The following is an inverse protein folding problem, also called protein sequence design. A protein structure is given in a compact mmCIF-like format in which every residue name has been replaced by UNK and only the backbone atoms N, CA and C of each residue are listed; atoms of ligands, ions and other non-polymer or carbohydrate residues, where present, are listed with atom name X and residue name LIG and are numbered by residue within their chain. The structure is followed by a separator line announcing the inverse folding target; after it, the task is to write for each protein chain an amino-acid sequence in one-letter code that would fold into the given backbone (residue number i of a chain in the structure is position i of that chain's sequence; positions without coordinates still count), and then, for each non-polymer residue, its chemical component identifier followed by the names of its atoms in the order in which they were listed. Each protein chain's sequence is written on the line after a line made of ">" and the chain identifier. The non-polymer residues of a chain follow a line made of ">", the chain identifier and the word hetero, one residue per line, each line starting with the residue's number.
data_IF_880995289507
#
_entry.id   IF_880995289507
#
_cell.length_a   1.000
_cell.length_b   1.000
_cell.length_c   1.000
_cell.angle_alpha   90.00
_cell.angle_beta   90.00
_cell.angle_gamma   90.00
#
_symmetry.space_group_name_H-M   'P 1'
#
loop_
_entity.id
_entity.type
_entity.pdbx_description
1 polymer ?
#
# COMPACT_ATOMS: atom_id res chain seq x y z
N UNK A 1 -67.89 -34.35 -17.76
CA UNK A 1 -66.34 -34.35 -18.04
C UNK A 1 -65.45 -33.66 -17.56
N UNK A 2 -64.37 -34.96 -16.36
CA UNK A 2 -63.88 -34.34 -15.03
C UNK A 2 -63.01 -32.79 -15.32
N UNK A 3 -62.82 -32.06 -14.06
CA UNK A 3 -61.94 -30.89 -14.34
C UNK A 3 -60.45 -31.09 -14.38
N UNK A 4 -59.59 -31.35 -15.80
CA UNK A 4 -58.32 -31.66 -15.93
C UNK A 4 -57.35 -30.31 -14.99
N UNK A 5 -57.02 -30.58 -13.40
CA UNK A 5 -55.95 -29.80 -13.24
C UNK A 5 -54.77 -29.83 -14.12
N UNK A 6 -54.56 -28.91 -14.84
CA UNK A 6 -52.69 -28.19 -15.24
C UNK A 6 -52.35 -28.07 -13.74
N UNK A 7 -51.63 -28.98 -13.43
CA UNK A 7 -50.45 -28.85 -12.69
C UNK A 7 -49.11 -28.31 -13.71
N UNK A 8 -49.11 -26.74 -13.44
CA UNK A 8 -47.88 -26.12 -13.99
C UNK A 8 -46.89 -26.07 -13.44
N UNK A 9 -45.78 -27.17 -13.20
CA UNK A 9 -44.41 -27.09 -12.81
C UNK A 9 -43.98 -25.85 -12.79
N UNK A 10 -43.38 -25.00 -12.40
CA UNK A 10 -42.56 -23.81 -12.75
C UNK A 10 -41.15 -24.41 -12.47
N UNK A 11 -40.44 -24.91 -13.23
CA UNK A 11 -38.85 -25.49 -12.93
C UNK A 11 -38.74 -23.66 -12.95
N UNK A 12 -37.59 -23.18 -11.82
CA UNK A 12 -37.03 -22.33 -11.08
C UNK A 12 -35.55 -22.61 -11.83
N UNK A 13 -35.31 -22.39 -12.75
CA UNK A 13 -33.87 -22.59 -13.17
C UNK A 13 -32.81 -21.65 -13.13
N UNK A 14 -31.93 -21.61 -12.05
CA UNK A 14 -31.34 -20.06 -12.16
C UNK A 14 -29.71 -20.09 -12.78
N UNK A 15 -29.56 -19.47 -13.36
CA UNK A 15 -28.13 -19.01 -14.28
C UNK A 15 -27.29 -18.57 -13.72
N UNK A 16 -25.87 -18.77 -13.86
CA UNK A 16 -24.98 -18.10 -13.30
C UNK A 16 -23.94 -17.24 -14.46
N UNK A 17 -23.73 -15.89 -13.93
CA UNK A 17 -22.13 -15.29 -14.89
C UNK A 17 -21.41 -16.21 -14.95
N UNK A 18 -20.23 -16.78 -15.32
CA UNK A 18 -19.33 -17.17 -15.27
C UNK A 18 -18.47 -16.43 -15.02
N UNK A 19 -17.34 -16.52 -14.25
CA UNK A 19 -16.27 -15.73 -13.99
C UNK A 19 -15.02 -16.50 -14.15
N UNK A 20 -13.85 -15.64 -15.36
CA UNK A 20 -12.59 -15.71 -15.36
C UNK A 20 -11.70 -15.40 -14.79
N UNK A 21 -11.04 -15.61 -14.33
CA UNK A 21 -9.36 -14.87 -13.51
C UNK A 21 -8.18 -16.22 -13.81
N UNK A 22 -6.92 -15.59 -13.83
CA UNK A 22 -5.79 -15.73 -13.48
C UNK A 22 -5.08 -15.76 -12.52
N UNK A 23 -4.80 -16.81 -11.50
CA UNK A 23 -4.27 -16.99 -10.30
C UNK A 23 -2.87 -17.61 -9.95
N UNK A 24 -1.86 -17.52 -9.07
CA UNK A 24 -1.10 -18.28 -8.71
C UNK A 24 -2.02 -19.40 -7.86
N UNK A 25 -1.43 -20.83 -7.42
CA UNK A 25 -1.79 -21.81 -6.84
C UNK A 25 -1.14 -21.25 -5.39
N UNK A 26 -1.45 -20.22 -4.63
CA UNK A 26 -0.98 -20.35 -3.50
C UNK A 26 -1.93 -20.98 -2.34
N UNK A 27 -1.03 -21.59 -1.24
CA UNK A 27 -1.61 -22.11 0.14
C UNK A 27 -1.24 -21.91 1.31
N UNK A 28 -2.65 -21.63 2.20
CA UNK A 28 -2.44 -20.77 3.55
C UNK A 28 -2.41 -21.64 4.18
N UNK A 29 -2.16 -22.19 5.48
CA UNK A 29 -1.83 -23.22 6.33
C UNK A 29 -2.57 -22.43 8.09
N UNK A 30 -4.34 -22.95 7.77
CA UNK A 30 -4.85 -22.35 8.96
C UNK A 30 -3.91 -22.68 10.53
N UNK A 31 -3.39 -21.10 10.95
CA UNK A 31 -2.93 -21.51 12.45
C UNK A 31 -3.27 -22.01 13.35
N UNK A 32 -4.65 -22.85 13.99
CA UNK A 32 -5.94 -23.36 15.07
C UNK A 32 -5.76 -24.73 14.26
N UNK A 33 -5.59 -25.13 12.92
CA UNK A 33 -6.70 -26.41 12.40
C UNK A 33 -4.97 -27.54 11.72
N UNK A 34 -3.90 -26.36 11.16
CA UNK A 34 -3.25 -26.95 10.77
C UNK A 34 -3.54 -27.47 8.81
N UNK A 35 -4.81 -26.95 8.71
CA UNK A 35 -5.11 -27.43 7.22
C UNK A 35 -4.59 -26.30 6.42
N UNK A 36 -4.55 -27.34 5.33
CA UNK A 36 -4.00 -26.10 4.00
C UNK A 36 -4.84 -25.89 2.65
N UNK A 37 -5.57 -24.52 2.80
CA UNK A 37 -6.55 -23.98 2.17
C UNK A 37 -5.91 -23.24 1.15
N UNK A 38 -5.85 -23.85 -0.54
CA UNK A 38 -6.08 -22.87 -1.54
C UNK A 38 -6.35 -21.80 -1.95
N UNK A 39 -5.18 -20.45 -2.26
CA UNK A 39 -6.01 -19.40 -2.18
C UNK A 39 -5.70 -19.28 -3.33
N UNK A 40 -6.19 -18.54 -4.45
CA UNK A 40 -6.94 -18.15 -5.74
C UNK A 40 -6.86 -16.62 -5.54
N UNK A 41 -5.28 -15.97 -5.88
CA UNK A 41 -5.60 -14.81 -5.89
C UNK A 41 -5.33 -14.40 -7.30
N UNK A 42 -6.47 -13.37 -7.79
CA UNK A 42 -5.83 -12.62 -9.40
C UNK A 42 -4.49 -12.03 -9.59
N UNK A 43 -4.15 -12.52 -10.66
CA UNK A 43 -2.79 -12.08 -10.89
C UNK A 43 -2.38 -10.91 -12.57
N UNK A 44 -1.85 -10.17 -11.96
CA UNK A 44 -1.61 -9.63 -13.35
C UNK A 44 -0.41 -9.64 -14.53
N UNK A 45 0.51 -10.20 -13.59
CA UNK A 45 1.55 -10.28 -14.12
C UNK A 45 2.09 -12.05 -13.96
N UNK A 46 2.91 -12.81 -14.42
CA UNK A 46 3.77 -13.73 -14.10
C UNK A 46 5.17 -13.78 -14.58
N UNK A 47 5.97 -14.87 -14.09
CA UNK A 47 7.48 -15.34 -14.52
C UNK A 47 7.36 -16.39 -14.98
N UNK A 48 8.28 -16.59 -15.56
CA UNK A 48 8.55 -17.74 -16.57
C UNK A 48 8.65 -19.08 -15.41
N UNK A 49 8.52 -20.29 -15.72
CA UNK A 49 8.69 -21.77 -15.17
C UNK A 49 7.47 -21.36 -14.07
N UNK A 50 6.81 -20.47 -13.42
CA UNK A 50 5.70 -20.51 -12.65
C UNK A 50 4.54 -20.91 -13.12
N UNK A 51 4.01 -21.72 -12.44
CA UNK A 51 2.16 -22.29 -12.86
C UNK A 51 1.21 -21.08 -13.26
N UNK A 52 0.49 -20.83 -13.79
CA UNK A 52 -0.87 -19.92 -13.77
C UNK A 52 -2.21 -20.65 -13.91
N UNK A 53 -2.48 -21.09 -12.63
CA UNK A 53 -4.31 -21.22 -13.01
C UNK A 53 -4.70 -20.15 -13.75
N UNK A 54 -5.53 -21.31 -14.75
CA UNK A 54 -6.94 -20.30 -14.97
C UNK A 54 -8.07 -20.89 -14.55
N UNK A 55 -8.73 -19.84 -13.66
CA UNK A 55 -9.59 -20.50 -12.94
C UNK A 55 -11.18 -19.88 -13.07
N UNK A 56 -12.06 -20.72 -13.43
CA UNK A 56 -13.62 -20.79 -14.15
C UNK A 56 -14.54 -20.89 -12.96
N UNK A 57 -15.24 -20.19 -12.10
CA UNK A 57 -16.39 -20.02 -11.50
C UNK A 57 -17.61 -19.94 -12.38
N UNK A 58 -18.30 -21.12 -12.94
CA UNK A 58 -19.00 -21.67 -13.22
C UNK A 58 -20.15 -22.54 -12.66
N UNK A 59 -20.79 -22.31 -12.22
CA UNK A 59 -22.40 -22.91 -11.44
C UNK A 59 -22.84 -23.74 -12.20
N UNK A 60 -23.12 -23.56 -13.80
CA UNK A 60 -24.20 -23.79 -14.66
C UNK A 60 -23.41 -25.14 -15.15
N UNK A 61 -22.09 -25.24 -15.35
CA UNK A 61 -20.96 -26.73 -15.37
C UNK A 61 -20.82 -27.90 -14.71
N UNK A 62 -21.26 -27.83 -13.35
CA UNK A 62 -21.56 -28.53 -12.44
C UNK A 62 -22.94 -29.78 -12.49
N UNK A 63 -22.52 -30.58 -13.89
CA UNK A 63 -23.50 -31.01 -14.25
C UNK A 63 -23.44 -32.47 -13.77
N UNK A 64 -22.65 -33.06 -13.00
CA UNK A 64 -22.34 -34.51 -12.53
C UNK A 64 -22.27 -34.91 -11.60
N UNK A 65 -22.70 -36.10 -10.52
CA UNK A 65 -21.71 -36.60 -9.60
C UNK A 65 -20.66 -36.42 -9.41
N UNK A 66 -19.68 -36.19 -10.43
CA UNK A 66 -18.04 -36.61 -10.40
C UNK A 66 -17.55 -35.33 -10.57
N UNK A 67 -16.26 -35.20 -10.72
CA UNK A 67 -15.49 -34.07 -11.01
C UNK A 67 -16.04 -33.27 -12.58
N UNK A 68 -16.64 -32.17 -12.94
CA UNK A 68 -16.70 -32.20 -14.58
C UNK A 68 -15.36 -31.48 -14.79
N UNK A 69 -15.27 -31.51 -15.86
CA UNK A 69 -14.32 -31.32 -16.76
C UNK A 69 -14.52 -29.99 -18.02
N UNK A 70 -14.05 -29.42 -18.03
CA UNK A 70 -14.29 -27.97 -19.32
C UNK A 70 -13.16 -27.82 -19.94
N UNK A 71 -13.65 -27.51 -21.07
CA UNK A 71 -12.57 -26.70 -22.28
C UNK A 71 -12.21 -25.03 -22.14
N UNK A 72 -10.88 -24.61 -22.11
CA UNK A 72 -11.32 -23.41 -22.42
C UNK A 72 -9.63 -22.84 -23.23
N UNK A 73 -10.14 -21.68 -23.84
CA UNK A 73 -8.60 -21.58 -24.74
C UNK A 73 -7.89 -20.43 -24.30
N UNK A 74 -6.41 -20.55 -24.69
CA UNK A 74 -5.53 -19.80 -24.43
C UNK A 74 -4.82 -19.29 -25.74
N UNK A 75 -5.16 -17.61 -25.83
CA UNK A 75 -3.98 -17.28 -26.99
C UNK A 75 -2.90 -16.25 -26.31
N UNK A 76 -1.74 -16.54 -27.01
CA UNK A 76 -0.33 -15.83 -26.94
C UNK A 76 -0.32 -14.72 -27.49
N UNK A 77 0.24 -13.28 -26.92
CA UNK A 77 0.68 -12.64 -28.22
C UNK A 77 1.70 -12.77 -29.03
N UNK A 78 1.79 -13.64 -29.76
CA UNK A 78 2.47 -14.31 -30.85
C UNK A 78 1.66 -14.96 -31.88
N UNK A 79 0.34 -14.82 -31.39
CA UNK A 79 -0.74 -15.47 -32.28
C UNK A 79 -1.15 -17.28 -32.00
N UNK A 80 -0.54 -17.78 -30.60
CA UNK A 80 -0.48 -19.35 -30.63
C UNK A 80 -1.74 -19.64 -30.25
N UNK A 81 -2.19 -20.39 -30.59
CA UNK A 81 -3.54 -20.57 -29.74
C UNK A 81 -3.62 -22.28 -29.35
N UNK A 82 -4.29 -22.48 -28.07
CA UNK A 82 -4.25 -23.66 -27.69
C UNK A 82 -5.45 -23.94 -26.72
N UNK A 83 -6.12 -25.00 -27.04
CA UNK A 83 -6.92 -25.63 -26.19
C UNK A 83 -6.75 -26.26 -25.20
N UNK A 84 -6.81 -25.98 -24.03
CA UNK A 84 -6.80 -26.87 -22.61
C UNK A 84 -8.02 -26.93 -21.73
N UNK A 85 -7.56 -27.78 -20.50
CA UNK A 85 -9.10 -28.61 -19.93
C UNK A 85 -8.58 -27.63 -18.44
N UNK A 86 -10.13 -27.46 -18.09
CA UNK A 86 -9.91 -27.04 -16.59
C UNK A 86 -11.25 -28.48 -15.89
N UNK A 87 -10.37 -28.77 -14.77
CA UNK A 87 -10.92 -29.61 -13.86
C UNK A 87 -11.68 -29.08 -12.52
N UNK A 88 -12.82 -29.27 -12.17
CA UNK A 88 -13.41 -28.64 -11.05
C UNK A 88 -12.58 -29.47 -9.71
N UNK A 89 -12.25 -28.11 -8.70
CA UNK A 89 -11.81 -28.13 -7.37
C UNK A 89 -12.26 -29.44 -6.84
N UNK A 90 -13.23 -29.60 -6.51
CA UNK A 90 -13.71 -30.84 -5.58
C UNK A 90 -15.39 -31.02 -6.42
N UNK A 91 -16.13 -32.15 -5.80
CA UNK A 91 -17.69 -32.30 -6.34
C UNK A 91 -18.20 -31.02 -5.98
N UNK A 92 -19.43 -30.78 -6.47
CA UNK A 92 -20.20 -29.74 -6.90
C UNK A 92 -19.74 -28.47 -5.91
N UNK A 93 -18.46 -28.14 -6.59
CA UNK A 93 -17.96 -26.84 -6.62
C UNK A 93 -18.37 -25.58 -7.34
N UNK A 94 -18.58 -25.80 -8.87
CA UNK A 94 -18.91 -25.31 -9.55
C UNK A 94 -16.87 -24.22 -9.87
N UNK A 95 -16.21 -24.92 -9.03
CA UNK A 95 -14.98 -23.73 -9.62
C UNK A 95 -14.19 -24.88 -10.32
N UNK A 96 -13.34 -24.40 -11.13
CA UNK A 96 -12.37 -25.20 -12.65
C UNK A 96 -11.33 -24.86 -12.45
N UNK A 97 -10.28 -25.44 -12.42
CA UNK A 97 -8.73 -24.43 -12.51
C UNK A 97 -8.17 -25.94 -13.53
N UNK A 98 -7.87 -25.02 -14.54
CA UNK A 98 -6.68 -25.06 -15.69
C UNK A 98 -5.65 -24.74 -15.44
N UNK A 99 -4.52 -25.14 -15.52
CA UNK A 99 -3.08 -24.82 -15.61
C UNK A 99 -2.17 -24.12 -16.99
N UNK A 100 -1.53 -23.15 -16.99
CA UNK A 100 -0.99 -22.72 -17.94
C UNK A 100 0.83 -22.62 -17.39
N UNK A 101 1.67 -23.18 -18.09
CA UNK A 101 3.30 -23.45 -18.04
C UNK A 101 3.77 -21.99 -19.09
N UNK A 102 3.82 -20.51 -18.82
CA UNK A 102 4.68 -19.91 -19.65
C UNK A 102 5.90 -19.96 -19.25
N UNK A 103 6.59 -20.78 -20.88
CA UNK A 103 7.80 -20.91 -21.11
C UNK A 103 8.60 -19.67 -22.25
N UNK A 104 9.58 -19.39 -22.19
CA UNK A 104 10.69 -18.47 -22.84
C UNK A 104 10.88 -18.98 -24.27
N UNK A 105 11.66 -21.05 -23.88
CA UNK A 105 11.53 -21.52 -24.69
C UNK A 105 10.87 -22.83 -25.40
N UNK A 106 11.54 -23.54 -26.41
CA UNK A 106 10.53 -24.27 -26.61
C UNK A 106 9.88 -25.36 -25.30
N UNK A 107 8.48 -25.50 -25.88
CA UNK A 107 7.93 -26.26 -25.09
C UNK A 107 8.32 -27.32 -24.98
N UNK A 108 8.32 -28.29 -24.08
CA UNK A 108 8.15 -29.72 -23.75
C UNK A 108 7.41 -30.45 -23.39
N UNK A 109 6.15 -29.73 -23.11
CA UNK A 109 4.79 -30.50 -22.43
C UNK A 109 3.82 -29.61 -23.48
N UNK A 110 2.30 -30.65 -23.71
CA UNK A 110 1.06 -29.96 -24.29
C UNK A 110 0.79 -28.80 -23.19
N UNK A 111 0.83 -28.59 -22.02
CA UNK A 111 0.29 -27.73 -20.81
C UNK A 111 1.79 -26.15 -21.08
N UNK A 112 2.75 -26.21 -21.42
CA UNK A 112 3.71 -25.78 -21.63
C UNK A 112 3.31 -24.58 -22.68
N UNK A 113 3.02 -23.37 -22.80
CA UNK A 113 3.11 -22.22 -23.28
C UNK A 113 4.14 -21.26 -23.96
N UNK A 114 4.87 -21.33 -25.42
CA UNK A 114 5.92 -20.23 -25.46
C UNK A 114 5.43 -18.86 -25.54
N UNK A 115 5.99 -17.78 -25.00
CA UNK A 115 5.63 -16.48 -25.37
C UNK A 115 7.52 -15.59 -25.00
N UNK A 116 7.21 -14.68 -26.04
CA UNK A 116 8.46 -13.48 -26.22
C UNK A 116 8.25 -13.29 -24.49
N UNK A 117 9.83 -12.86 -23.72
CA UNK A 117 9.50 -11.39 -22.59
C UNK A 117 8.92 -10.33 -22.69
N UNK A 118 7.78 -10.15 -21.88
CA UNK A 118 6.92 -8.69 -22.11
C UNK A 118 5.45 -9.34 -22.66
N UNK A 119 5.72 -10.86 -23.12
CA UNK A 119 4.29 -11.09 -23.56
C UNK A 119 2.99 -11.20 -22.97
N UNK A 120 2.34 -11.18 -23.43
CA UNK A 120 0.84 -11.87 -23.28
C UNK A 120 0.31 -13.15 -23.10
N UNK A 121 -0.49 -13.66 -22.25
CA UNK A 121 -1.72 -14.73 -22.29
C UNK A 121 -3.00 -14.15 -21.65
N UNK A 122 -3.44 -14.26 -22.89
CA UNK A 122 -5.49 -14.41 -22.63
C UNK A 122 -6.04 -15.77 -22.61
N UNK A 123 -6.80 -15.80 -21.43
CA UNK A 123 -7.40 -17.05 -21.48
C UNK A 123 -9.09 -16.63 -22.16
N UNK A 124 -9.72 -17.71 -22.80
CA UNK A 124 -11.13 -17.03 -23.28
C UNK A 124 -12.00 -18.71 -22.73
N UNK A 125 -13.04 -18.48 -22.07
CA UNK A 125 -13.86 -19.30 -21.48
C UNK A 125 -15.66 -18.72 -22.48
N UNK A 126 -15.96 -19.82 -22.96
CA UNK A 126 -17.32 -19.70 -23.47
C UNK A 126 -18.68 -19.76 -22.51
N UNK A 127 -19.21 -18.65 -21.90
CA UNK A 127 -20.00 -18.76 -20.83
C UNK A 127 -21.47 -19.10 -21.84
N UNK A 128 -21.57 -20.29 -21.86
CA UNK A 128 -23.20 -20.75 -22.73
C UNK A 128 -24.36 -20.61 -22.27
N UNK A 129 -24.48 -20.25 -20.89
CA UNK A 129 -25.56 -20.13 -19.72
C UNK A 129 -25.52 -19.07 -18.78
N UNK A 130 -26.03 -17.90 -18.95
CA UNK A 130 -25.70 -16.65 -18.46
C UNK A 130 -27.25 -15.81 -17.69
N UNK A 131 -26.92 -14.89 -17.39
CA UNK A 131 -28.14 -13.64 -16.72
C UNK A 131 -28.91 -13.15 -17.99
N UNK A 132 -28.47 -13.49 -19.12
CA UNK A 132 -28.93 -13.06 -20.89
C UNK A 132 -29.29 -14.42 -21.14
N UNK A 133 -30.43 -14.57 -21.57
CA UNK A 133 -30.76 -16.02 -21.93
C UNK A 133 -30.42 -15.91 -23.19
N UNK A 134 -30.32 -17.38 -23.23
CA UNK A 134 -29.58 -17.75 -24.98
C UNK A 134 -28.79 -17.06 -26.00
N UNK A 135 -27.66 -16.17 -24.95
CA UNK A 135 -26.16 -15.12 -26.14
C UNK A 135 -25.38 -15.85 -24.82
N UNK A 136 -24.92 -16.91 -25.13
CA UNK A 136 -23.46 -17.39 -25.40
C UNK A 136 -22.32 -16.30 -25.21
N UNK A 137 -21.47 -15.50 -24.16
CA UNK A 137 -20.21 -14.90 -23.89
C UNK A 137 -19.36 -15.39 -24.00
N UNK A 138 -18.78 -14.81 -24.71
CA UNK A 138 -16.50 -15.53 -24.27
C UNK A 138 -16.59 -14.35 -23.06
N UNK A 139 -15.73 -15.03 -22.14
CA UNK A 139 -15.03 -14.23 -20.48
C UNK A 139 -13.94 -14.40 -20.95
N UNK A 140 -13.29 -13.55 -20.64
CA UNK A 140 -11.63 -13.15 -21.10
C UNK A 140 -10.74 -12.56 -19.88
N UNK A 141 -9.58 -13.49 -19.68
CA UNK A 141 -8.73 -12.27 -18.67
C UNK A 141 -7.36 -12.45 -19.56
N UNK A 142 -6.52 -11.14 -19.53
CA UNK A 142 -5.57 -11.27 -19.99
C UNK A 142 -4.27 -10.90 -18.85
N UNK A 143 -3.11 -11.27 -18.65
CA UNK A 143 -1.96 -11.51 -18.30
C UNK A 143 -0.86 -10.77 -19.25
N UNK A 144 -0.05 -10.76 -18.22
CA UNK A 144 1.37 -10.61 -18.90
C UNK A 144 2.49 -10.76 -18.25
N UNK A 145 3.69 -10.84 -18.77
CA UNK A 145 5.35 -11.63 -18.67
C UNK A 145 6.02 -10.02 -17.41
N UNK A 146 6.33 -11.21 -16.61
CA UNK A 146 6.84 -9.28 -15.81
C UNK A 146 8.38 -9.05 -16.13
N UNK A 147 8.19 -8.86 -17.20
CA UNK A 147 9.12 -8.39 -17.67
C UNK A 147 10.41 -7.29 -16.89
N UNK A 148 11.68 -7.68 -16.38
CA UNK A 148 12.32 -6.35 -15.89
C UNK A 148 12.40 -5.25 -16.46
N UNK A 149 12.32 -4.17 -15.72
CA UNK A 149 12.31 -2.72 -15.97
C UNK A 149 13.27 -1.98 -14.79
N UNK A 150 13.80 -0.86 -15.38
CA UNK A 150 14.55 -0.50 -13.98
C UNK A 150 13.84 0.33 -13.20
N UNK A 151 14.01 -0.42 -11.68
CA UNK A 151 13.18 0.54 -11.18
C UNK A 151 13.37 1.88 -10.84
N UNK A 152 11.80 2.93 -10.72
CA UNK A 152 12.30 4.14 -10.20
C UNK A 152 11.66 4.52 -8.96
N UNK A 153 12.01 6.11 -8.50
CA UNK A 153 11.43 6.37 -6.94
C UNK A 153 10.36 7.40 -7.28
N UNK A 154 9.11 7.20 -6.62
CA UNK A 154 8.17 8.54 -6.54
C UNK A 154 8.34 9.18 -5.61
N UNK A 155 8.59 10.66 -5.55
CA UNK A 155 8.64 11.48 -4.18
C UNK A 155 7.95 12.35 -4.05
N UNK A 156 7.56 12.62 -2.46
CA UNK A 156 6.28 13.45 -2.24
C UNK A 156 6.91 14.37 -1.37
N UNK A 157 6.87 15.82 -1.80
CA UNK A 157 6.92 17.21 -0.68
C UNK A 157 5.86 17.36 -0.09
N UNK A 158 5.90 17.43 1.30
CA UNK A 158 5.04 17.72 2.35
C UNK A 158 4.60 19.48 2.44
N UNK A 159 3.77 20.18 2.01
CA UNK A 159 3.22 21.54 2.19
C UNK A 159 2.54 21.93 3.39
N UNK A 160 3.07 22.63 4.15
CA UNK A 160 1.58 22.95 5.04
C UNK A 160 1.65 24.25 4.82
N UNK A 161 0.12 24.78 4.86
CA UNK A 161 -0.91 26.21 5.09
C UNK A 161 -1.39 26.35 6.16
N UNK A 162 -1.14 27.52 6.91
CA UNK A 162 -1.88 27.70 7.71
C UNK A 162 -3.39 27.90 7.60
N UNK A 163 -4.22 27.42 7.89
CA UNK A 163 -6.25 27.52 7.61
C UNK A 163 -6.35 28.94 8.22
N UNK A 164 -7.23 29.48 7.21
CA UNK A 164 -7.64 30.83 8.38
C UNK A 164 -8.34 30.52 9.77
N UNK A 165 -8.26 32.15 10.14
CA UNK A 165 -9.00 31.62 11.78
C UNK A 165 -10.22 32.21 11.39
N UNK A 166 -11.31 31.28 11.86
CA UNK A 166 -12.53 31.87 11.84
C UNK A 166 -12.96 32.39 12.71
N UNK A 167 -13.11 33.68 12.94
CA UNK A 167 -13.53 34.89 13.91
C UNK A 167 -14.77 34.23 14.32
N UNK A 168 -14.95 33.87 15.65
CA UNK A 168 -16.53 33.36 16.26
C UNK A 168 -17.65 34.70 16.41
N UNK A 169 -18.68 33.89 15.65
CA UNK A 169 -19.55 35.53 15.51
C UNK A 169 -19.94 36.05 17.13
N UNK A 170 -19.87 37.31 17.05
CA UNK A 170 -19.73 37.90 18.58
C UNK A 170 -20.87 37.97 19.39
N UNK A 171 -22.27 37.42 18.33
CA UNK A 171 -23.91 37.48 19.34
C UNK A 171 -24.02 36.09 20.02
N UNK A 172 -23.09 35.34 19.88
CA UNK A 172 -23.12 33.69 20.09
C UNK A 172 -21.90 33.51 21.52
N UNK A 173 -21.19 34.45 22.19
CA UNK A 173 -20.51 34.39 23.50
C UNK A 173 -21.45 35.04 24.55
N UNK A 174 -22.73 35.60 23.90
CA UNK A 174 -23.06 37.00 25.07
C UNK A 174 -23.95 35.66 25.71
N UNK A 175 -24.64 34.45 24.63
CA UNK A 175 -25.66 33.79 25.28
C UNK A 175 -25.15 32.73 26.13
N UNK A 176 -23.21 32.37 25.94
CA UNK A 176 -22.67 31.37 26.49
C UNK A 176 -22.70 31.62 28.09
N UNK A 177 -22.88 33.00 28.09
CA UNK A 177 -22.07 33.44 29.63
C UNK A 177 -23.44 32.80 30.88
N UNK A 178 -24.49 31.65 30.17
CA UNK A 178 -25.29 31.25 31.54
C UNK A 178 -25.16 30.07 31.56
N UNK A 179 -23.91 29.17 31.43
CA UNK A 179 -23.80 27.88 31.91
C UNK A 179 -22.29 27.68 32.44
N UNK A 180 -22.29 27.88 33.67
CA UNK A 180 -21.29 27.86 34.64
C UNK A 180 -21.12 26.19 35.35
N UNK A 181 -20.32 25.48 35.30
CA UNK A 181 -20.04 24.11 35.17
C UNK A 181 -19.87 23.06 34.62
N UNK A 182 -19.27 22.78 33.59
CA UNK A 182 -18.74 21.84 33.38
C UNK A 182 -17.25 21.19 33.44
N UNK A 183 -16.59 20.18 33.96
CA UNK A 183 -15.44 19.77 33.91
C UNK A 183 -14.87 20.21 32.80
N UNK A 184 -13.55 20.82 33.40
CA UNK A 184 -13.04 21.11 31.97
C UNK A 184 -12.75 20.20 30.75
N UNK A 185 -13.23 20.22 29.81
CA UNK A 185 -13.18 19.41 28.74
C UNK A 185 -11.76 19.17 28.49
N UNK A 186 -11.19 17.81 28.18
CA UNK A 186 -9.97 17.17 27.52
C UNK A 186 -9.64 18.21 26.61
N UNK A 187 -8.46 19.04 26.32
CA UNK A 187 -7.44 19.49 26.28
C UNK A 187 -7.83 19.04 24.98
N UNK A 188 -8.48 19.43 23.36
CA UNK A 188 -8.62 19.33 22.06
C UNK A 188 -7.78 20.05 21.60
N UNK A 189 -6.49 19.60 20.87
CA UNK A 189 -6.24 20.47 20.02
C UNK A 189 -6.37 20.27 18.07
N UNK A 190 -7.23 21.80 17.99
CA UNK A 190 -8.04 21.66 16.57
C UNK A 190 -6.61 21.63 15.59
N UNK A 191 -6.86 21.22 14.33
CA UNK A 191 -6.15 21.95 13.46
C UNK A 191 -5.79 23.15 13.01
N UNK A 192 -4.91 23.53 12.92
CA UNK A 192 -4.29 25.05 12.45
C UNK A 192 -3.77 25.17 10.61
N UNK A 193 -3.27 23.84 10.46
CA UNK A 193 -2.60 23.99 9.46
C UNK A 193 -3.14 22.67 8.43
N UNK A 194 -3.14 22.67 7.28
CA UNK A 194 -3.28 21.93 6.13
C UNK A 194 -1.73 21.23 5.75
N UNK A 195 -1.94 20.03 5.67
CA UNK A 195 -0.80 18.93 4.86
C UNK A 195 -1.26 18.86 3.72
N UNK A 196 -0.18 19.19 2.83
CA UNK A 196 -0.49 18.62 1.14
C UNK A 196 0.05 18.26 1.01
N UNK A 197 0.75 16.58 0.40
CA UNK A 197 1.26 15.82 0.04
C UNK A 197 1.21 15.93 -1.73
N UNK A 198 2.59 16.61 -2.14
CA UNK A 198 2.85 16.57 -3.91
C UNK A 198 3.68 15.98 -4.20
N UNK A 199 3.38 15.48 -5.84
CA UNK A 199 4.67 14.80 -6.17
C UNK A 199 5.18 15.31 -6.78
N UNK A 200 6.93 15.16 -7.06
CA UNK A 200 7.72 15.79 -7.54
C UNK A 200 9.19 14.98 -7.66
N UNK A 201 9.45 15.84 -8.91
CA UNK A 201 10.64 15.06 -9.77
C UNK A 201 12.06 15.14 -9.11
N UNK A 202 12.51 14.03 -9.93
CA UNK A 202 13.75 13.81 -9.18
C UNK A 202 14.70 14.41 -9.20
N UNK A 203 14.99 16.45 -9.57
CA UNK A 203 15.63 16.76 -9.48
C UNK A 203 15.39 17.54 -8.55
N UNK A 204 14.58 17.48 -7.46
CA UNK A 204 13.94 18.27 -6.71
C UNK A 204 14.29 17.74 -4.92
N UNK A 205 14.98 18.48 -4.32
CA UNK A 205 14.99 17.77 -2.39
C UNK A 205 13.56 17.99 -2.06
N UNK A 206 12.48 16.71 -1.84
CA UNK A 206 11.56 16.94 -1.64
C UNK A 206 11.63 17.29 -0.09
N UNK A 207 10.56 18.14 0.90
CA UNK A 207 10.20 18.65 1.85
C UNK A 207 9.67 17.22 2.10
N UNK A 208 10.08 16.98 4.10
CA UNK A 208 8.88 16.76 4.89
C UNK A 208 8.73 17.38 6.01
N UNK A 209 7.70 17.15 6.35
CA UNK A 209 7.65 17.74 8.18
C UNK A 209 7.44 16.68 9.55
N UNK A 210 8.18 17.43 10.09
CA UNK A 210 8.46 16.55 11.75
C UNK A 210 7.08 16.11 12.27
N UNK A 211 6.65 15.02 12.95
CA UNK A 211 5.50 14.57 13.20
C UNK A 211 4.72 13.87 12.18
N UNK A 212 4.75 14.60 11.05
CA UNK A 212 3.97 13.35 9.85
C UNK A 212 4.42 12.58 9.26
N UNK A 213 3.77 11.40 8.11
CA UNK A 213 4.23 10.75 7.77
C UNK A 213 4.70 11.04 6.23
N UNK A 214 6.41 10.81 6.51
CA UNK A 214 7.07 10.62 5.27
C UNK A 214 6.16 9.69 4.28
N UNK A 215 6.85 10.22 2.99
CA UNK A 215 5.56 9.02 2.15
C UNK A 215 6.86 9.24 0.68
N UNK A 216 7.28 7.97 0.15
CA UNK A 216 7.48 7.88 -1.29
C UNK A 216 6.96 6.78 -2.10
N UNK A 217 6.76 6.54 -3.10
CA UNK A 217 6.51 5.50 -4.08
C UNK A 217 7.85 4.28 -4.92
N UNK A 218 8.41 3.31 -5.08
CA UNK A 218 8.82 2.83 -5.91
C UNK A 218 8.08 2.47 -6.91
N UNK A 219 8.54 2.19 -8.06
CA UNK A 219 7.78 1.99 -9.24
C UNK A 219 8.37 0.68 -9.74
N UNK A 220 8.23 -0.49 -9.58
CA UNK A 220 8.42 -1.80 -10.09
C UNK A 220 7.65 -2.66 -11.27
N UNK A 221 7.23 -2.32 -12.30
CA UNK A 221 6.41 -2.96 -13.02
C UNK A 221 6.08 -4.62 -12.54
N UNK A 222 7.99 -5.31 -12.63
CA UNK A 222 8.03 -6.72 -13.25
C UNK A 222 7.72 -7.45 -11.37
N UNK A 223 7.53 -6.21 -10.61
CA UNK A 223 7.50 -7.03 -9.06
C UNK A 223 6.19 -7.16 -8.50
N UNK A 224 5.56 -6.51 -9.74
CA UNK A 224 3.71 -6.32 -9.23
C UNK A 224 3.26 -7.41 -10.04
N UNK A 225 3.13 -8.52 -9.64
CA UNK A 225 2.53 -9.81 -9.94
C UNK A 225 1.32 -9.77 -9.22
N UNK A 226 0.18 -9.68 -8.22
CA UNK A 226 -0.72 -9.61 -7.46
C UNK A 226 -1.23 -8.51 -6.82
N UNK A 227 -2.10 -7.90 -6.61
CA UNK A 227 -2.72 -6.89 -5.01
C UNK A 227 -2.07 -7.45 -3.97
N UNK A 228 -1.59 -8.30 -3.83
CA UNK A 228 -1.04 -8.47 -2.15
C UNK A 228 0.56 -8.54 -2.97
N UNK A 229 0.78 -7.74 -4.15
CA UNK A 229 2.47 -7.93 -3.95
C UNK A 229 2.95 -7.03 -3.02
N UNK A 230 4.41 -7.29 -2.17
CA UNK A 230 5.27 -6.19 -1.06
C UNK A 230 6.41 -6.13 -2.10
N UNK A 231 6.52 -5.06 -1.19
CA UNK A 231 8.08 -4.57 -1.44
C UNK A 231 8.92 -4.01 -0.37
N UNK A 232 10.30 -3.85 -0.23
CA UNK A 232 11.01 -3.58 1.01
C UNK A 232 11.60 -2.37 0.48
N UNK A 233 11.92 -1.06 1.12
CA UNK A 233 12.52 -0.57 1.09
C UNK A 233 13.41 -0.24 2.54
N UNK A 234 14.04 1.31 2.76
CA UNK A 234 14.75 1.33 4.04
C UNK A 234 14.81 2.85 3.88
N UNK A 235 15.04 3.35 5.29
CA UNK A 235 14.68 4.91 5.41
C UNK A 235 15.99 5.18 6.76
N UNK A 236 17.22 5.92 6.71
CA UNK A 236 17.73 6.19 8.02
C UNK A 236 17.84 7.78 8.00
N UNK A 237 18.91 8.02 9.12
CA UNK A 237 19.07 9.94 9.30
C UNK A 237 20.13 9.91 8.99
N UNK A 238 20.28 11.10 8.18
CA UNK A 238 22.08 11.93 8.31
C UNK A 238 22.83 11.76 9.70
N UNK A 239 22.32 11.49 10.75
CA UNK A 239 22.63 11.95 12.05
C UNK A 239 23.18 10.00 12.24
N UNK A 240 22.12 9.49 11.58
CA UNK A 240 22.83 8.00 12.06
C UNK A 240 23.94 7.45 11.50
N UNK A 241 23.93 7.91 10.09
CA UNK A 241 25.08 7.97 8.77
C UNK A 241 26.11 8.02 9.54
N UNK A 242 26.14 9.44 10.21
CA UNK A 242 27.09 9.92 10.78
C UNK A 242 28.39 9.30 12.02
N UNK A 243 26.92 8.75 12.58
CA UNK A 243 27.30 7.85 13.88
C UNK A 243 28.45 6.78 12.91
N UNK A 244 27.27 6.04 12.36
CA UNK A 244 28.01 4.86 11.55
C UNK A 244 29.43 5.10 11.28
N UNK A 245 29.43 6.15 10.15
CA UNK A 245 30.58 6.52 10.22
C UNK A 245 31.84 6.78 11.20
N UNK A 246 31.67 7.12 12.07
CA UNK A 246 32.77 7.56 12.86
C UNK A 246 33.18 5.76 14.31
N UNK A 247 31.92 5.31 13.50
CA UNK A 247 32.28 4.18 14.19
C UNK A 247 33.21 2.68 12.98
N UNK A 248 33.09 3.65 11.88
CA UNK A 248 33.88 2.38 10.92
C UNK A 248 34.49 3.46 10.06
N UNK A 249 35.67 3.90 10.67
CA UNK A 249 36.42 5.55 10.35
C UNK A 249 37.24 4.69 8.67
N UNK A 250 37.16 3.82 8.36
CA UNK A 250 37.93 3.13 7.12
C UNK A 250 36.83 2.96 5.99
N UNK A 251 35.57 3.58 6.27
CA UNK A 251 34.38 3.93 5.19
C UNK A 251 34.38 5.25 5.48
N UNK A 252 35.30 5.83 4.48
CA UNK A 252 35.28 7.64 4.10
C UNK A 252 34.00 8.11 3.99
N UNK A 253 32.96 7.29 3.08
CA UNK A 253 31.76 7.35 2.94
C UNK A 253 31.45 5.97 2.30
N UNK A 254 30.24 5.64 2.83
CA UNK A 254 29.31 4.29 2.69
C UNK A 254 29.32 4.67 0.68
N UNK A 255 29.83 4.02 0.00
CA UNK A 255 29.88 4.05 -1.46
C UNK A 255 28.04 3.41 -1.99
N UNK A 256 27.58 2.58 -0.70
CA UNK A 256 25.86 2.31 -1.07
C UNK A 256 25.04 2.41 0.63
N UNK A 257 23.64 2.48 0.26
CA UNK A 257 22.78 2.47 1.63
C UNK A 257 23.48 1.77 2.31
N UNK A 258 23.76 2.01 3.60
CA UNK A 258 23.91 0.72 4.45
C UNK A 258 22.52 0.22 5.66
N UNK A 259 22.17 -0.80 5.73
CA UNK A 259 21.21 -1.69 6.14
C UNK A 259 21.75 -1.84 7.97
N UNK A 260 23.45 -1.37 8.18
CA UNK A 260 23.39 -1.34 9.15
C UNK A 260 23.58 -0.24 10.44
N UNK A 261 23.65 1.29 10.09
CA UNK A 261 23.20 2.49 10.35
C UNK A 261 22.13 2.36 11.54
N UNK A 262 22.83 2.94 12.76
CA UNK A 262 22.18 2.84 13.48
C UNK A 262 20.62 3.76 13.64
N UNK A 263 19.61 3.07 13.91
CA UNK A 263 17.99 3.90 13.54
C UNK A 263 17.41 3.69 12.36
N UNK A 264 17.95 2.95 11.90
CA UNK A 264 17.34 2.35 10.00
C UNK A 264 16.51 1.79 10.02
N UNK A 265 15.59 1.71 9.73
CA UNK A 265 14.23 1.06 9.47
C UNK A 265 13.89 0.47 7.96
N UNK A 266 13.62 -0.82 8.37
CA UNK A 266 13.21 -1.73 7.02
C UNK A 266 11.30 -1.52 6.59
N UNK A 267 11.01 -1.10 5.89
CA UNK A 267 9.15 -0.73 5.33
C UNK A 267 9.03 -1.55 4.25
N UNK A 268 7.79 -1.84 4.44
CA UNK A 268 7.37 -3.05 3.78
C UNK A 268 6.25 -1.82 2.94
N UNK A 269 6.49 -2.03 1.87
CA UNK A 269 5.60 -0.82 0.86
C UNK A 269 4.42 -2.38 0.18
N UNK A 270 3.66 -1.85 -0.53
CA UNK A 270 2.11 -2.04 -0.85
C UNK A 270 1.86 -1.69 -1.67
N UNK A 271 0.63 -2.41 -2.66
CA UNK A 271 0.31 -1.55 -3.68
C UNK A 271 -1.04 -0.96 -3.38
N UNK A 272 -1.48 -0.96 -2.04
CA UNK A 272 -2.40 -0.58 -1.70
C UNK A 272 -1.82 0.88 -1.24
N UNK A 273 -2.94 2.04 -1.62
CA UNK A 273 -2.18 3.78 -1.06
C UNK A 273 -2.88 4.03 0.46
N UNK A 274 -1.57 3.73 1.28
CA UNK A 274 -2.60 3.97 2.56
C UNK A 274 -2.66 5.27 2.49
N UNK A 275 -3.24 5.96 3.87
CA UNK A 275 -3.43 6.90 4.11
C UNK A 275 -2.62 7.77 5.21
N UNK A 276 -2.15 8.89 5.22
CA UNK A 276 -1.34 9.49 5.77
C UNK A 276 -1.67 9.71 7.09
N UNK A 277 -1.40 9.30 8.03
CA UNK A 277 -1.58 9.58 9.67
C UNK A 277 -1.17 11.67 9.70
N UNK A 278 -2.16 11.93 10.18
CA UNK A 278 -2.14 13.30 10.67
C UNK A 278 -1.91 13.57 12.18
N UNK A 279 -0.36 14.40 12.14
CA UNK A 279 -0.43 14.55 14.01
C UNK A 279 -1.08 15.89 14.37
N UNK A 280 -1.46 16.06 15.49
CA UNK A 280 -2.03 16.69 15.95
C UNK A 280 -1.40 18.46 15.87
N UNK A 281 -2.72 19.55 15.73
CA UNK A 281 -2.75 20.73 15.03
C UNK A 281 -2.89 20.73 13.62
N UNK A 282 -2.95 19.77 12.77
CA UNK A 282 -2.85 19.02 11.26
C UNK A 282 -4.29 18.53 10.98
N UNK A 283 -4.74 19.25 9.54
CA UNK A 283 -5.65 18.29 8.89
C UNK A 283 -4.96 18.29 7.75
N UNK A 284 -5.18 16.77 6.84
CA UNK A 284 -4.95 15.98 5.19
C UNK A 284 -5.70 16.92 4.42
N UNK A 285 -4.96 17.69 4.06
CA UNK A 285 -5.34 18.22 2.38
C UNK A 285 -5.48 17.50 1.41
N UNK A 286 -4.31 17.06 0.86
CA UNK A 286 -4.24 15.89 0.17
C UNK A 286 -3.32 14.78 0.40
N UNK A 287 -3.63 13.63 0.45
CA UNK A 287 -2.83 12.44 0.62
C UNK A 287 -1.84 12.43 -0.29
N UNK A 288 -1.35 12.85 -1.92
CA UNK A 288 -0.22 13.21 -2.44
C UNK A 288 -1.35 12.48 -4.14
N UNK A 289 -1.66 13.08 -5.16
CA UNK A 289 -1.65 12.05 -6.40
C UNK A 289 -0.26 11.73 -6.97
N UNK A 290 -0.10 10.43 -7.51
CA UNK A 290 0.66 10.00 -8.63
C UNK A 290 0.52 10.91 -10.11
N UNK A 291 1.59 11.12 -10.78
CA UNK A 291 0.98 11.95 -11.74
C UNK A 291 0.62 10.64 -12.77
N UNK A 292 0.44 9.52 -12.77
CA UNK A 292 -0.31 8.34 -13.72
C UNK A 292 -1.89 7.88 -13.18
N UNK A 293 -2.15 7.95 -14.15
CA UNK A 293 -3.66 7.56 -14.53
C UNK A 293 -4.41 5.87 -14.13
N UNK A 294 -3.44 5.06 -14.38
CA UNK A 294 -3.36 3.80 -14.08
C UNK A 294 -3.31 3.01 -12.93
N UNK A 295 -4.28 1.88 -12.38
CA UNK A 295 -4.33 1.45 -11.15
C UNK A 295 -2.64 0.99 -10.21
N UNK A 296 -2.28 1.46 -9.57
CA UNK A 296 -0.90 0.97 -8.68
C UNK A 296 -0.46 -0.61 -9.44
N UNK A 297 -1.13 -1.35 -9.47
CA UNK A 297 -1.45 -2.85 -9.63
C UNK A 297 -0.44 -2.91 -11.45
N UNK A 298 -1.19 -2.12 -12.18
CA UNK A 298 -0.57 -1.42 -13.45
C UNK A 298 0.10 -0.72 -13.34
N UNK A 299 0.42 -0.04 -12.96
CA UNK A 299 2.10 0.39 -12.61
C UNK A 299 3.15 0.16 -12.07
N UNK A 300 2.60 -0.80 -11.61
CA UNK A 300 3.66 -1.29 -10.24
C UNK A 300 3.94 -0.09 -9.49
N UNK A 301 3.68 0.50 -9.30
CA UNK A 301 3.66 1.75 -7.68
C UNK A 301 3.21 0.72 -6.25
N UNK A 302 4.13 0.44 -5.96
CA UNK A 302 4.64 0.39 -4.75
C UNK A 302 4.56 1.51 -3.52
N UNK A 303 3.40 2.09 -2.72
CA UNK A 303 3.51 2.89 -1.70
C UNK A 303 4.28 2.43 -0.82
N UNK A 304 4.88 3.92 -0.17
CA UNK A 304 5.75 3.53 1.42
C UNK A 304 5.42 4.61 2.26
N UNK A 305 5.45 4.46 3.73
CA UNK A 305 4.73 5.78 4.29
C UNK A 305 6.00 5.16 6.01
N UNK A 306 6.06 6.48 6.20
CA UNK A 306 6.70 6.18 7.21
C UNK A 306 6.97 7.57 8.32
N UNK A 307 6.20 7.29 9.82
CA UNK A 307 5.96 8.21 10.47
C UNK A 307 7.36 9.18 11.26
N UNK A 308 7.36 10.09 10.90
CA UNK A 308 8.74 10.93 11.29
C UNK A 308 8.41 11.58 13.08
N UNK A 309 8.84 10.55 14.19
CA UNK A 309 8.63 10.52 15.32
C UNK A 309 9.58 11.41 16.18
N UNK A 310 9.17 12.21 17.20
CA UNK A 310 10.33 12.81 18.09
C UNK A 310 11.10 11.70 18.80
N UNK A 311 12.19 11.86 19.09
CA UNK A 311 12.91 10.87 19.72
C UNK A 311 14.61 11.15 19.36
N UNK A 312 15.38 9.98 20.14
CA UNK A 312 16.87 9.95 20.36
C UNK A 312 16.99 9.05 19.31
N UNK A 313 17.81 8.79 18.39
CA UNK A 313 18.63 8.13 17.64
C UNK A 313 18.62 6.83 18.18
N UNK A 314 17.87 5.43 17.79
CA UNK A 314 18.31 3.90 17.85
C UNK A 314 19.87 3.51 18.10
N UNK A 315 20.27 3.22 19.19
CA UNK A 315 21.21 2.53 18.72
C UNK A 315 21.96 1.36 17.97
N UNK A 316 20.90 0.68 17.13
CA UNK A 316 20.73 -0.31 16.64
C UNK A 316 20.07 -0.14 15.45
N UNK A 317 19.98 -0.54 14.55
CA UNK A 317 19.70 -1.16 13.08
C UNK A 317 18.15 -1.90 13.01
N UNK A 318 16.99 -1.69 12.71
CA UNK A 318 15.91 -2.62 12.97
C UNK A 318 15.80 -3.24 11.08
N UNK A 319 16.89 -2.97 10.55
CA UNK A 319 16.47 -3.18 9.22
C UNK A 319 17.85 -4.22 8.49
N UNK A 320 18.67 -5.16 9.56
CA UNK A 320 19.68 -6.41 8.95
C UNK A 320 18.86 -7.51 9.78
N UNK A 321 19.55 -8.15 9.57
CA UNK A 321 19.10 -9.91 9.86
C UNK A 321 19.04 -10.32 11.42
N UNK A 322 19.57 -9.61 12.14
CA UNK A 322 19.48 -9.52 13.80
C UNK A 322 17.87 -9.06 13.63
N UNK A 323 17.75 -8.02 13.79
CA UNK A 323 16.25 -7.55 13.59
C UNK A 323 15.11 -8.27 12.93
N UNK A 324 15.63 -9.17 12.07
CA UNK A 324 14.24 -10.17 11.78
C UNK A 324 13.71 -10.81 13.12
N UNK A 325 14.65 -11.37 13.76
CA UNK A 325 14.15 -11.81 15.10
C UNK A 325 13.61 -11.76 16.56
N UNK A 326 13.50 -9.87 15.97
CA UNK A 326 12.50 -9.21 16.89
C UNK A 326 11.20 -9.68 16.97
N UNK A 327 10.60 -9.36 17.79
CA UNK A 327 8.95 -8.89 18.29
C UNK A 327 8.73 -8.02 17.45
N UNK A 328 7.30 -7.62 17.04
CA UNK A 328 6.99 -6.69 16.17
C UNK A 328 7.21 -5.52 17.69
N UNK A 329 7.12 -5.79 18.84
CA UNK A 329 6.62 -4.51 19.40
C UNK A 329 8.13 -3.96 19.95
N UNK A 330 8.97 -4.65 19.78
CA UNK A 330 10.55 -4.00 19.76
C UNK A 330 10.62 -3.10 18.65
N UNK A 331 10.20 -2.80 17.47
CA UNK A 331 10.13 -2.04 16.88
C UNK A 331 9.84 -0.15 16.95
N UNK A 332 10.59 0.73 16.77
CA UNK A 332 9.94 1.59 16.77
C UNK A 332 8.77 2.06 15.87
N UNK A 333 8.00 2.72 16.91
CA UNK A 333 6.62 3.80 15.66
C UNK A 333 6.62 3.92 15.06
N UNK A 334 7.91 4.76 14.55
CA UNK A 334 8.85 5.79 13.28
C UNK A 334 10.07 5.67 13.52
N UNK A 335 10.43 6.67 12.23
CA UNK A 335 11.99 7.20 12.92
C UNK A 335 11.70 8.50 13.25
N UNK A 336 13.25 8.16 14.34
CA UNK A 336 13.34 9.58 14.81
C UNK A 336 13.44 10.40 14.27
N UNK A 337 13.62 11.48 14.34
CA UNK A 337 13.96 12.86 13.52
C UNK A 337 13.84 13.93 14.30
N UNK A 338 15.34 15.07 14.33
CA UNK A 338 14.95 16.50 14.48
C UNK A 338 14.64 17.20 12.76
N UNK A 339 14.08 18.25 13.58
CA UNK A 339 13.87 19.76 12.82
C UNK A 339 15.11 19.86 12.08
N UNK A 340 15.04 20.11 10.55
CA UNK A 340 16.90 20.28 9.88
C UNK A 340 17.47 19.35 9.58
N UNK A 341 16.84 18.33 10.09
CA UNK A 341 17.72 17.24 9.88
C UNK A 341 17.88 16.33 8.12
N UNK A 342 18.67 15.83 7.84
CA UNK A 342 18.28 14.96 6.17
C UNK A 342 17.57 13.77 6.73
N UNK A 343 16.52 12.89 6.01
CA UNK A 343 16.45 12.00 6.08
C UNK A 343 16.32 10.90 4.67
N UNK A 344 17.47 9.84 4.46
CA UNK A 344 17.77 9.41 3.52
C UNK A 344 16.74 7.94 3.14
N UNK A 345 16.17 7.82 1.86
CA UNK A 345 15.18 6.84 1.68
C UNK A 345 16.01 6.04 0.63
N UNK A 346 16.12 4.44 0.70
CA UNK A 346 16.42 3.72 -0.06
C UNK A 346 16.21 2.38 -0.18
N UNK A 347 16.11 2.25 -1.96
CA UNK A 347 15.62 0.88 -2.42
C UNK A 347 16.89 0.33 -3.14
N UNK A 348 16.99 -1.28 -2.62
CA UNK A 348 17.60 -1.84 -3.57
C UNK A 348 16.71 -3.06 -4.35
N UNK A 349 17.61 -3.47 -5.24
CA UNK A 349 16.95 -3.93 -6.38
C UNK A 349 18.11 -4.88 -7.01
N UNK A 350 17.81 -5.96 -8.05
CA UNK A 350 18.55 -6.58 -8.54
C UNK A 350 18.99 -6.30 -10.38
N UNK A 351 19.80 -6.13 -10.69
CA UNK A 351 19.66 -6.04 -12.16
C UNK A 351 19.50 -7.63 -12.88
N UNK A 352 19.51 -7.62 -14.37
CA UNK A 352 19.22 -8.75 -15.08
C UNK A 352 20.57 -9.72 -14.93
N UNK A 353 21.40 -8.82 -14.58
CA UNK A 353 23.03 -9.88 -14.60
C UNK A 353 23.36 -10.31 -13.05
N UNK A 354 22.20 -9.91 -11.64
CA UNK A 354 22.03 -10.64 -10.56
C UNK A 354 22.95 -9.94 -10.01
N UNK A 355 23.45 -8.53 -10.51
CA UNK A 355 24.11 -7.38 -9.32
C UNK A 355 23.26 -6.75 -8.61
N UNK A 356 23.41 -6.31 -6.94
CA UNK A 356 22.78 -5.45 -6.48
C UNK A 356 23.00 -3.75 -6.73
N UNK A 357 21.71 -3.07 -6.76
CA UNK A 357 21.61 -1.98 -7.08
C UNK A 357 20.84 -1.24 -6.12
N UNK A 358 20.91 -0.07 -5.68
CA UNK A 358 20.59 1.55 -4.92
C UNK A 358 20.17 2.42 -5.73
N UNK A 359 19.13 2.63 -5.31
CA UNK A 359 18.12 3.84 -5.66
C UNK A 359 18.16 4.51 -3.86
N UNK A 360 18.77 6.60 -4.37
CA UNK A 360 18.67 6.92 -2.74
C UNK A 360 18.10 8.16 -2.86
N UNK A 361 17.22 8.26 -2.07
CA UNK A 361 16.85 10.17 -2.29
C UNK A 361 16.63 10.95 -1.01
N UNK A 362 16.50 11.93 -0.84
CA UNK A 362 17.16 12.76 0.19
C UNK A 362 15.78 13.38 0.63
N UNK A 363 15.10 13.75 2.13
CA UNK A 363 14.00 14.66 2.55
C UNK A 363 14.51 15.63 3.51
N UNK A 364 14.27 16.97 2.94
CA UNK A 364 14.70 18.28 4.35
C UNK A 364 13.70 18.10 5.28
N UNK A 365 13.85 17.56 6.49
CA UNK A 365 12.93 17.54 7.56
C UNK A 365 12.75 18.96 7.73
N UNK A 366 11.15 19.83 7.90
CA UNK A 366 10.81 20.74 8.03
C UNK A 366 10.17 20.46 9.54
N UNK A 367 10.61 21.78 10.51
CA UNK A 367 9.77 21.91 12.02
C UNK A 367 8.34 23.40 11.78
N UNK A 368 7.98 23.02 12.49
CA UNK A 368 6.41 23.72 12.67
C UNK A 368 6.13 24.41 13.75
N UNK A 369 5.74 25.52 14.10
CA UNK A 369 5.39 26.09 15.70
C UNK A 369 3.91 26.34 15.26
N UNK A 370 2.76 26.13 16.22
CA UNK A 370 1.58 26.35 16.30
C UNK A 370 1.56 26.92 17.55
N UNK A 371 1.21 28.37 17.69
CA UNK A 371 0.96 29.21 19.09
C UNK A 371 -0.53 29.37 18.88
N UNK A 372 -1.14 29.06 20.28
CA UNK A 372 -2.60 29.37 20.44
C UNK A 372 -2.52 30.20 21.58
N UNK A 373 -3.09 31.08 21.49
CA UNK A 373 -4.09 32.16 22.64
C UNK A 373 -5.47 31.81 22.88
N UNK A 374 -5.78 31.43 24.00
CA UNK A 374 -6.75 31.17 24.51
C UNK A 374 -7.24 31.53 25.85
N UNK A 375 -8.58 31.05 25.72
CA UNK A 375 -8.85 31.22 27.13
C UNK A 375 -9.91 30.36 27.51
N UNK A 376 -10.92 30.29 28.84
CA UNK A 376 -11.37 29.35 29.56
C UNK A 376 -10.99 28.19 30.33
N UNK A 377 -9.06 28.01 29.72
CA UNK A 377 -8.58 26.44 30.36
C UNK A 377 -8.27 25.74 28.94
N UNK A 378 -7.73 26.75 27.94
CA UNK A 378 -7.49 26.36 26.41
C UNK A 378 -9.11 25.39 25.66
N UNK A 379 -10.08 26.08 26.22
CA UNK A 379 -11.25 25.79 25.62
C UNK A 379 -11.38 26.31 24.33
N UNK A 380 -11.31 27.35 24.01
CA UNK A 380 -11.34 28.26 23.43
C UNK A 380 -10.54 29.30 22.93
N UNK A 381 -10.48 30.06 21.70
CA UNK A 381 -9.41 31.13 21.09
C UNK A 381 -9.44 32.31 21.52
N UNK A 382 -8.61 33.01 22.13
CA UNK A 382 -8.72 34.49 22.40
C UNK A 382 -8.24 35.69 21.44
N UNK A 383 -9.52 35.78 21.07
CA UNK A 383 -9.19 37.49 20.29
C UNK A 383 -9.27 38.60 21.05
N UNK A 384 -9.83 39.26 21.90
CA UNK A 384 -9.61 39.87 22.95
C UNK A 384 -9.79 39.88 24.31
N UNK A 385 -8.55 40.73 24.98
CA UNK A 385 -8.76 40.26 26.17
C UNK A 385 -8.71 41.76 27.22
N UNK A 386 -9.11 41.90 28.41
CA UNK A 386 -9.46 42.82 28.97
C UNK A 386 -8.23 42.84 30.32
N UNK A 387 -7.72 44.07 30.81
CA UNK A 387 -7.16 44.10 32.01
C UNK A 387 -7.93 43.25 33.15
N UNK A 388 -6.62 42.63 33.76
CA UNK A 388 -7.19 41.45 35.03
C UNK A 388 -7.69 39.96 34.54
N UNK A 389 -7.62 39.81 33.09
CA UNK A 389 -8.24 38.68 33.01
C UNK A 389 -7.25 37.31 32.08
N UNK A 390 -7.20 36.02 32.64
CA UNK A 390 -6.17 35.10 32.41
C UNK A 390 -6.04 34.47 31.04
N UNK A 391 -4.90 35.08 30.61
CA UNK A 391 -5.01 34.77 29.64
C UNK A 391 -3.85 33.30 29.30
N UNK A 392 -4.27 32.22 28.47
CA UNK A 392 -3.46 30.28 28.31
C UNK A 392 -3.12 30.62 26.89
N UNK A 393 -1.97 29.94 26.90
CA UNK A 393 -0.88 30.14 25.89
C UNK A 393 -0.17 28.28 25.84
N UNK A 394 -0.47 28.14 24.44
CA UNK A 394 0.08 27.04 23.99
C UNK A 394 0.78 26.99 23.04
N UNK A 395 1.74 26.42 22.87
CA UNK A 395 2.81 26.35 21.81
C UNK A 395 3.14 24.77 21.87
N UNK A 396 2.53 24.82 20.40
CA UNK A 396 3.07 22.89 19.67
C UNK A 396 4.63 23.00 19.12
N UNK A 397 5.30 23.14 19.31
CA UNK A 397 6.46 23.70 18.36
C UNK A 397 7.48 21.88 18.45
N UNK A 398 7.29 21.00 17.71
CA UNK A 398 8.20 19.86 17.99
C UNK A 398 9.32 20.17 17.28
N UNK A 399 9.56 21.30 16.59
CA UNK A 399 11.08 21.22 16.35
C UNK A 399 12.02 21.94 17.25
N UNK A 400 11.32 22.01 18.70
CA UNK A 400 12.34 22.55 19.71
C UNK A 400 12.25 21.55 20.99
N UNK A 401 12.07 20.23 20.57
CA UNK A 401 12.57 18.93 21.20
C UNK A 401 13.75 18.41 21.10
N UNK A 402 14.36 19.05 22.50
CA UNK A 402 15.90 18.42 22.37
C UNK A 402 16.27 17.23 22.54
N UNK A 403 15.22 16.48 23.38
CA UNK A 403 15.35 15.11 24.25
C UNK A 403 14.00 14.37 24.43
N UNK A 404 14.14 12.82 25.09
CA UNK A 404 12.97 12.35 25.76
C UNK A 404 12.80 13.10 27.20
N UNK A 405 13.34 13.93 27.94
CA UNK A 405 13.06 14.63 28.93
C UNK A 405 12.21 16.17 28.67
N UNK A 406 11.38 15.96 30.02
CA UNK A 406 10.82 17.30 29.60
C UNK A 406 11.99 18.48 29.36
N UNK A 407 11.58 19.17 27.88
CA UNK A 407 12.96 20.29 27.91
C UNK A 407 12.29 21.40 29.18
N UNK A 408 13.65 21.87 29.67
CA UNK A 408 13.56 23.39 30.42
C UNK A 408 14.34 24.25 29.67
N UNK A 409 13.51 25.58 29.88
CA UNK A 409 14.50 26.94 29.38
C UNK A 409 15.36 26.85 30.75
#
# INVERSE_FOLDING_TARGET
>A
TPKRNRHEQRITVAFNTAKLTASFLNYETDPRTGERKLVLEPIRRFQYEDPVAIVIEDADMDGSSARDVIDFRVETSNGKKVTLKAVETAEHTGVFIGRVFPVEGSPTRDSEIQLPAGGTISAFYRDEENLEPGIPTDRTVTISHAQYVEPTMGLYTIQSEALPQVKPNLESIESNKAKKQKRAPEEVVKPRHTLTYLYVSDSTTPAAVQGADLRFDVVAPHNALAASSTMNAYVQTRTGVMAYMKKNPDMSAPPHFSKEVPGTLKLTGTLNKPQPDVPSGYQLGTGGTNPGSASPLEEGRFHFKVPLTLGDLPVRSYANKSAEKLPSSAFPEGLAVKAGEEVIVGFEWEDPEGKTQWLRQKYQVKGHAILDVMQNGYAENLYKVFVGEKVYIRLIARSLDKGPERDTT
#
